data_IF_792872103843
#
_entry.id   IF_792872103843
#
_cell.length_a   1.000
_cell.length_b   1.000
_cell.length_c   1.000
_cell.angle_alpha   90.00
_cell.angle_beta   90.00
_cell.angle_gamma   90.00
#
_symmetry.space_group_name_H-M   'P 1'
#
loop_
_entity.id
_entity.type
_entity.pdbx_description
1 polymer ?
#
# COMPACT_ATOMS: atom_id res chain seq x y z
N UNK A 1 -4.11 -3.04 11.36
CA UNK A 1 -3.78 -3.43 9.79
C UNK A 1 -5.14 -3.35 8.84
N UNK A 2 -6.72 -3.31 8.94
CA UNK A 2 -7.30 -2.76 8.30
C UNK A 2 -6.94 -1.48 7.59
N UNK A 3 -6.84 -0.67 8.28
CA UNK A 3 -6.63 0.65 7.48
C UNK A 3 -5.28 0.17 6.39
N UNK A 4 -4.59 -0.27 6.56
CA UNK A 4 -3.48 -0.99 5.53
C UNK A 4 -3.51 -1.80 4.52
N UNK A 5 -4.88 -2.65 4.76
CA UNK A 5 -4.56 -4.11 4.22
C UNK A 5 -6.33 -4.09 3.51
N UNK A 6 -7.33 -3.13 4.02
CA UNK A 6 -8.76 -3.16 3.47
C UNK A 6 -9.17 -2.04 2.78
N UNK A 7 -9.87 -2.06 1.92
CA UNK A 7 -10.51 -1.55 1.10
C UNK A 7 -11.97 -1.40 0.70
N UNK A 8 -12.89 -0.14 0.51
CA UNK A 8 -14.31 -0.78 -0.46
C UNK A 8 -13.57 -1.28 -1.66
N UNK A 9 -14.72 -2.29 -1.92
CA UNK A 9 -15.23 -2.96 -3.12
C UNK A 9 -16.73 -2.91 -3.24
N UNK A 10 -17.24 -3.13 -4.62
CA UNK A 10 -18.57 -3.18 -4.56
C UNK A 10 -19.58 -4.18 -3.70
N UNK A 11 -18.96 -5.35 -3.27
CA UNK A 11 -19.10 -6.03 -2.54
C UNK A 11 -19.22 -6.18 -0.65
N UNK A 12 -18.15 -5.15 -0.18
CA UNK A 12 -18.43 -4.25 0.91
C UNK A 12 -17.40 -3.59 1.09
N UNK A 13 -17.91 -2.58 1.66
CA UNK A 13 -17.21 -1.08 1.90
C UNK A 13 -15.45 -1.41 3.03
N UNK A 14 -15.79 -2.69 3.62
CA UNK A 14 -14.41 -2.57 4.65
C UNK A 14 -13.84 -4.31 4.42
N UNK A 15 -13.76 -4.47 2.82
CA UNK A 15 -12.95 -5.49 2.49
C UNK A 15 -11.80 -5.70 2.92
N UNK A 16 -11.15 -6.68 3.37
CA UNK A 16 -10.41 -7.26 3.41
C UNK A 16 -9.12 -7.96 2.10
N UNK A 17 -8.13 -7.26 1.74
CA UNK A 17 -7.52 -7.38 0.44
C UNK A 17 -6.22 -8.40 0.51
N UNK A 18 -5.95 -8.43 1.95
CA UNK A 18 -4.90 -9.41 2.36
C UNK A 18 -5.32 -11.21 3.45
N UNK A 19 -5.08 -12.00 2.87
CA UNK A 19 -5.33 -12.99 4.30
C UNK A 19 -4.36 -13.29 5.34
N UNK A 20 -4.64 -13.37 6.47
CA UNK A 20 -4.31 -13.04 8.06
C UNK A 20 -4.96 -14.59 8.68
N UNK A 21 -3.96 -15.02 9.20
CA UNK A 21 -3.17 -15.97 10.22
C UNK A 21 -2.88 -15.19 11.58
N UNK A 22 -3.47 -15.30 12.70
CA UNK A 22 -2.61 -15.61 14.15
C UNK A 22 -3.18 -16.16 14.90
N UNK A 23 -1.85 -16.80 15.05
CA UNK A 23 -1.79 -17.55 16.76
C UNK A 23 -1.26 -16.79 17.83
N UNK A 24 -2.41 -17.14 18.74
CA UNK A 24 -2.44 -16.06 20.09
C UNK A 24 -2.13 -17.50 21.45
N UNK A 25 -1.25 -17.10 21.46
CA UNK A 25 -0.36 -17.81 22.23
C UNK A 25 -0.61 -17.78 24.12
N UNK A 26 -0.51 -19.06 24.56
CA UNK A 26 -0.72 -19.26 25.77
C UNK A 26 0.38 -19.77 26.51
N UNK A 27 0.42 -19.49 28.26
CA UNK A 27 1.00 -20.24 28.82
C UNK A 27 0.38 -21.54 29.95
N UNK A 28 0.80 -21.76 30.95
CA UNK A 28 0.79 -23.42 31.46
C UNK A 28 -0.81 -23.09 32.23
N UNK A 29 -1.10 -21.81 32.74
CA UNK A 29 -2.09 -21.27 33.45
C UNK A 29 -3.48 -21.09 32.04
N UNK A 30 -3.37 -20.81 30.80
CA UNK A 30 -3.86 -20.68 30.01
C UNK A 30 -4.46 -19.36 29.80
N UNK A 31 -3.26 -18.41 29.92
CA UNK A 31 -3.40 -16.79 29.59
C UNK A 31 -2.44 -16.29 28.71
N UNK A 32 -3.43 -15.43 28.48
CA UNK A 32 -2.70 -14.93 26.56
C UNK A 32 -1.35 -14.28 27.28
N UNK A 33 -0.18 -14.74 26.59
CA UNK A 33 0.84 -14.09 26.56
C UNK A 33 1.95 -13.30 25.66
N UNK A 34 1.27 -13.72 24.53
CA UNK A 34 1.62 -12.85 23.37
C UNK A 34 0.30 -13.50 21.95
N UNK A 35 1.07 -12.75 20.69
CA UNK A 35 0.82 -13.27 19.00
C UNK A 35 1.46 -13.12 18.73
N UNK A 36 1.73 -14.48 16.95
CA UNK A 36 2.44 -14.03 16.20
C UNK A 36 1.00 -14.09 14.75
N UNK A 37 1.55 -13.50 13.95
CA UNK A 37 0.57 -12.93 12.51
C UNK A 37 1.81 -13.36 11.23
N UNK A 38 0.70 -14.48 10.78
CA UNK A 38 1.23 -14.29 9.25
C UNK A 38 -0.14 -13.37 8.09
N UNK A 39 0.79 -12.99 6.94
CA UNK A 39 0.22 -12.30 6.44
C UNK A 39 -0.03 -12.49 4.57
N UNK A 40 -1.23 -12.97 4.13
CA UNK A 40 -0.85 -13.74 2.79
C UNK A 40 -1.34 -12.97 1.86
N UNK A 41 -0.74 -12.90 1.00
CA UNK A 41 -1.42 -12.38 -0.94
C UNK A 41 -1.99 -10.92 -0.60
N UNK A 42 -1.26 -9.91 -0.41
CA UNK A 42 -1.90 -8.98 -0.31
C UNK A 42 -2.26 -8.16 -1.87
N UNK A 43 -3.24 -8.10 -1.78
CA UNK A 43 -3.53 -7.26 -3.39
C UNK A 43 -2.88 -5.86 -3.95
N UNK A 44 -1.50 -6.22 -4.52
CA UNK A 44 -0.80 -5.17 -4.82
C UNK A 44 -1.62 -4.24 -5.76
N UNK A 45 -2.33 -4.66 -6.71
CA UNK A 45 -2.90 -4.31 -7.61
C UNK A 45 -3.74 -2.71 -7.20
N UNK A 46 -4.11 -3.20 -6.39
CA UNK A 46 -5.53 -2.04 -5.86
C UNK A 46 -4.56 -0.85 -5.32
N UNK A 47 -3.35 -0.73 -4.89
CA UNK A 47 -2.44 0.69 -4.92
C UNK A 47 -2.49 1.31 -6.17
N UNK A 48 -2.50 1.59 -7.24
CA UNK A 48 -2.01 1.80 -8.42
C UNK A 48 -3.54 1.43 -9.38
N UNK A 49 -4.80 0.80 -9.11
CA UNK A 49 -5.96 0.54 -9.95
C UNK A 49 -6.96 0.29 -8.90
N UNK A 50 -8.22 0.56 -9.46
CA UNK A 50 -9.60 0.64 -9.04
C UNK A 50 -10.57 0.77 -9.72
N UNK A 51 -11.40 -0.59 -9.84
CA UNK A 51 -12.64 0.12 -10.29
C UNK A 51 -13.47 0.97 -10.08
N UNK A 52 -14.47 1.17 -11.11
CA UNK A 52 -15.77 2.29 -10.55
C UNK A 52 -16.25 1.70 -9.45
N UNK A 53 -16.99 2.68 -8.55
CA UNK A 53 -16.94 2.50 -7.11
C UNK A 53 -16.32 2.01 -5.67
N UNK A 54 -15.15 1.70 -6.09
CA UNK A 54 -14.22 0.61 -5.31
C UNK A 54 -13.40 2.22 -4.89
N UNK A 55 -12.43 1.98 -4.41
CA UNK A 55 -11.61 2.69 -3.34
C UNK A 55 -10.27 2.30 -3.24
N UNK A 56 -9.17 2.61 -3.18
CA UNK A 56 -7.74 1.93 -2.85
C UNK A 56 -7.79 1.74 -0.93
N UNK A 57 -6.38 1.34 -0.55
CA UNK A 57 -6.57 1.15 0.95
C UNK A 57 -6.97 2.50 1.59
N UNK A 58 -7.79 2.06 2.81
CA UNK A 58 -8.08 2.83 3.52
C UNK A 58 -7.29 4.25 4.15
N UNK A 59 -6.01 3.94 4.02
CA UNK A 59 -5.16 5.17 4.84
C UNK A 59 -4.46 5.67 3.85
N UNK A 60 -4.72 5.62 2.41
CA UNK A 60 -4.77 6.80 1.77
C UNK A 60 -5.83 8.01 1.94
N UNK A 61 -7.18 7.77 2.26
CA UNK A 61 -7.90 8.82 2.11
C UNK A 61 -7.87 9.36 3.56
N UNK A 62 -7.97 8.33 5.14
CA UNK A 62 -7.35 8.77 6.05
C UNK A 62 -6.54 9.87 6.13
N UNK A 63 -5.32 9.67 5.68
CA UNK A 63 -4.08 10.26 5.33
C UNK A 63 -5.16 12.15 4.47
N UNK A 64 -5.25 12.12 3.40
CA UNK A 64 -5.58 13.25 2.55
C UNK A 64 -7.01 13.63 3.37
N UNK A 65 -7.91 13.14 4.01
CA UNK A 65 -8.87 13.84 4.95
C UNK A 65 -8.04 14.86 6.01
N UNK A 66 -6.82 14.36 6.25
CA UNK A 66 -6.35 14.79 7.26
C UNK A 66 -5.15 16.00 7.16
N UNK A 67 -5.25 16.47 5.35
CA UNK A 67 -4.10 17.14 4.93
C UNK A 67 -3.91 18.30 5.60
N UNK A 68 -4.89 19.15 6.13
CA UNK A 68 -4.62 20.41 7.18
C UNK A 68 -3.95 20.50 8.41
N UNK A 69 -3.76 19.14 8.84
CA UNK A 69 -3.29 18.74 9.93
C UNK A 69 -1.29 19.50 9.65
N UNK A 70 -1.39 20.46 10.85
CA UNK A 70 0.09 21.21 10.65
C UNK A 70 1.47 20.49 10.35
N UNK A 71 1.30 19.02 11.21
CA UNK A 71 2.40 18.36 10.69
C UNK A 71 2.04 17.46 9.59
N UNK A 72 1.29 17.95 8.88
CA UNK A 72 1.43 17.33 6.88
C UNK A 72 1.68 17.97 5.94
N UNK A 73 2.09 19.44 6.57
CA UNK A 73 2.19 20.51 5.60
C UNK A 73 3.42 19.94 4.42
N UNK A 74 4.31 19.12 5.33
CA UNK A 74 5.20 18.83 4.85
C UNK A 74 4.99 17.50 3.44
N UNK A 75 4.26 17.03 3.65
CA UNK A 75 3.79 16.36 2.71
C UNK A 75 3.32 16.70 1.45
N UNK A 76 2.51 17.58 1.42
CA UNK A 76 2.23 18.25 0.52
C UNK A 76 1.16 18.04 -0.46
N UNK A 77 0.09 17.58 0.67
CA UNK A 77 -1.01 16.47 0.60
C UNK A 77 -2.85 17.06 0.02
N UNK A 78 -3.66 16.56 -0.77
CA UNK A 78 -4.72 17.44 -1.47
C UNK A 78 -5.28 16.32 -0.97
N UNK A 79 -6.67 16.71 -1.56
CA UNK A 79 -7.88 15.67 -1.05
C UNK A 79 -7.54 14.38 -1.94
N UNK A 80 -8.65 13.44 -2.05
CA UNK A 80 -8.75 11.94 -2.01
C UNK A 80 -8.72 12.07 -3.97
N UNK A 81 -9.31 13.20 -4.37
CA UNK A 81 -9.54 13.68 -5.90
C UNK A 81 -8.21 14.58 -6.32
N UNK A 82 -7.41 14.78 -5.68
CA UNK A 82 -6.36 15.36 -6.64
C UNK A 82 -5.19 14.32 -6.98
N UNK A 83 -5.22 12.66 -6.50
CA UNK A 83 -4.05 11.87 -7.07
C UNK A 83 -4.78 10.73 -7.27
N UNK A 84 -4.31 10.39 -8.88
CA UNK A 84 -4.22 9.45 -9.79
C UNK A 84 -4.71 7.83 -8.99
N UNK A 85 -3.95 7.70 -7.88
CA UNK A 85 -4.38 6.52 -7.40
C UNK A 85 -5.76 6.54 -6.02
N UNK A 86 -6.10 7.07 -6.11
CA UNK A 86 -7.45 7.71 -5.45
C UNK A 86 -8.82 8.02 -5.81
N UNK A 87 -8.29 8.51 -6.89
CA UNK A 87 -9.81 9.19 -7.50
C UNK A 87 -10.64 8.35 -9.02
N UNK A 88 -9.78 7.08 -9.32
CA UNK A 88 -9.71 6.33 -10.15
C UNK A 88 -11.73 5.89 -10.25
N UNK A 89 -12.12 5.48 -9.17
CA UNK A 89 -13.30 4.72 -8.57
C UNK A 89 -14.16 5.63 -8.36
N UNK A 90 -14.29 6.91 -8.50
CA UNK A 90 -15.14 8.03 -8.46
C UNK A 90 -15.78 7.93 -7.78
N UNK A 91 -15.87 7.07 -6.26
CA UNK A 91 -15.77 7.18 -4.99
C UNK A 91 -15.31 7.42 -3.57
N UNK A 92 -14.71 8.39 -3.34
CA UNK A 92 -14.12 9.17 -2.20
C UNK A 92 -14.27 8.97 -1.08
N UNK A 93 -15.32 8.94 -0.81
CA UNK A 93 -16.42 8.52 0.55
C UNK A 93 -17.35 7.53 0.60
N UNK A 94 -17.03 6.87 1.92
CA UNK A 94 -17.70 5.85 2.26
C UNK A 94 -18.66 6.03 3.36
N UNK A 95 -20.56 5.84 2.79
CA UNK A 95 -21.50 6.32 3.79
C UNK A 95 -21.01 6.09 5.69
N UNK A 96 -21.24 6.86 6.03
CA UNK A 96 -20.99 6.63 7.68
C UNK A 96 -19.81 6.71 8.47
N UNK A 97 -18.72 6.65 7.21
CA UNK A 97 -17.46 6.59 7.68
C UNK A 97 -16.35 7.69 7.81
N UNK A 98 -15.97 8.61 8.94
CA UNK A 98 -15.10 9.67 8.67
C UNK A 98 -13.57 9.18 8.86
N UNK A 99 -13.09 9.48 7.49
CA UNK A 99 -11.67 8.83 7.02
C UNK A 99 -10.94 10.08 8.23
N UNK A 100 -11.00 11.05 8.57
CA UNK A 100 -9.95 11.91 9.83
C UNK A 100 -10.16 11.15 10.94
N UNK A 101 -11.62 10.83 11.32
CA UNK A 101 -11.49 10.35 12.65
C UNK A 101 -10.70 8.95 12.81
N UNK A 102 -11.19 8.17 11.27
CA UNK A 102 -10.33 6.34 11.47
C UNK A 102 -8.84 6.57 11.59
N UNK A 103 -8.06 8.02 10.72
CA UNK A 103 -6.57 8.31 11.08
C UNK A 103 -6.01 8.20 12.40
N UNK A 104 -7.56 9.25 13.53
CA UNK A 104 -6.72 9.11 14.88
C UNK A 104 -7.18 7.74 15.04
N UNK A 105 -7.77 7.07 15.28
CA UNK A 105 -8.12 5.40 15.72
C UNK A 105 -6.15 4.67 15.06
N UNK A 106 -6.38 4.54 13.63
CA UNK A 106 -5.09 4.19 13.58
C UNK A 106 -3.57 5.03 14.13
N UNK A 107 -3.53 6.18 13.87
CA UNK A 107 -2.31 6.69 15.15
C UNK A 107 -2.48 5.69 16.56
N UNK A 108 -3.33 6.05 17.24
CA UNK A 108 -3.55 5.42 18.28
C UNK A 108 -3.20 4.19 18.59
N UNK A 109 -3.72 3.13 17.81
CA UNK A 109 -3.46 1.86 17.40
C UNK A 109 -1.72 1.57 17.20
N UNK A 110 -1.01 1.94 16.45
CA UNK A 110 0.31 2.00 16.28
C UNK A 110 0.66 2.70 17.14
N UNK A 111 0.42 4.13 18.20
CA UNK A 111 1.23 3.94 19.59
C UNK A 111 1.44 3.20 20.68
N UNK A 112 -0.10 2.30 20.65
CA UNK A 112 -0.34 1.67 21.67
C UNK A 112 0.69 0.31 21.56
N UNK A 113 1.27 0.50 19.91
CA UNK A 113 2.03 -1.00 19.63
C UNK A 113 3.45 -0.54 19.87
N UNK A 114 3.67 0.61 19.94
CA UNK A 114 5.32 0.93 19.82
C UNK A 114 5.62 1.60 18.94
N UNK A 115 4.67 1.50 17.79
CA UNK A 115 5.02 2.72 16.39
C UNK A 115 4.82 3.96 17.06
N UNK A 116 6.11 4.87 17.56
CA UNK A 116 5.89 5.82 17.98
C UNK A 116 5.87 6.91 16.98
N UNK A 117 5.69 8.81 17.31
CA UNK A 117 5.07 9.79 16.28
C UNK A 117 6.48 9.96 14.76
N UNK A 118 7.15 9.60 15.29
CA UNK A 118 8.76 9.59 14.42
C UNK A 118 8.39 8.77 12.91
N UNK A 119 8.08 7.16 13.29
CA UNK A 119 8.00 6.21 12.41
C UNK A 119 6.93 6.19 11.66
N UNK A 120 5.28 6.94 12.78
CA UNK A 120 4.04 7.12 11.65
C UNK A 120 4.23 8.34 11.02
N UNK A 121 5.25 9.35 11.14
CA UNK A 121 5.22 10.43 10.60
C UNK A 121 6.18 9.89 8.69
N UNK A 122 7.13 8.88 9.47
CA UNK A 122 7.31 8.05 8.44
C UNK A 122 6.61 7.36 7.38
N UNK A 123 6.18 6.54 8.07
CA UNK A 123 4.47 6.06 7.32
C UNK A 123 3.83 6.89 6.40
N UNK A 124 3.95 7.67 7.08
CA UNK A 124 2.71 8.86 5.81
C UNK A 124 3.52 9.80 4.95
N UNK A 125 4.77 9.71 5.20
CA UNK A 125 5.62 9.65 4.10
C UNK A 125 5.82 9.30 2.87
N UNK A 126 6.08 7.83 3.07
CA UNK A 126 6.06 6.46 2.14
C UNK A 126 4.72 6.74 1.38
N UNK A 127 3.31 6.89 2.10
CA UNK A 127 2.08 6.61 1.61
C UNK A 127 1.52 7.93 0.44
N UNK A 128 2.42 9.67 1.29
CA UNK A 128 2.21 10.30 0.29
C UNK A 128 2.95 10.52 -0.40
N UNK A 129 4.83 10.25 -0.80
CA UNK A 129 5.07 9.51 -1.82
C UNK A 129 4.77 8.72 -2.68
N UNK A 130 3.98 7.82 -2.73
CA UNK A 130 2.93 7.19 -3.24
C UNK A 130 2.23 7.73 -4.08
N UNK A 131 1.27 8.83 -3.38
CA UNK A 131 0.08 9.40 -4.08
C UNK A 131 0.98 10.43 -5.23
N UNK A 132 1.89 11.09 -4.64
CA UNK A 132 2.44 12.30 -5.94
C UNK A 132 3.13 11.69 -6.92
N UNK A 133 3.45 10.54 -6.63
CA UNK A 133 4.60 9.29 -7.60
C UNK A 133 3.37 8.99 -8.68
N UNK A 134 2.08 8.72 -8.29
CA UNK A 134 0.73 8.06 -9.34
C UNK A 134 0.59 9.10 -9.95
N UNK A 135 1.29 10.41 -9.90
CA UNK A 135 0.74 11.79 -9.98
C UNK A 135 2.05 12.34 -10.99
N UNK A 136 3.22 11.47 -11.83
CA UNK A 136 4.20 11.39 -12.55
C UNK A 136 3.83 11.20 -13.93
N UNK A 137 3.51 12.45 -14.62
CA UNK A 137 3.08 12.05 -15.87
C UNK A 137 4.26 12.07 -17.10
N UNK A 138 4.09 11.01 -18.23
CA UNK A 138 5.49 10.50 -19.36
C UNK A 138 4.72 11.28 -20.24
N UNK A 139 5.57 11.91 -21.20
CA UNK A 139 5.40 12.75 -22.54
C UNK A 139 5.65 11.58 -23.50
N UNK A 140 5.35 11.36 -24.52
CA UNK A 140 5.75 10.81 -25.67
C UNK A 140 6.62 11.74 -26.39
N UNK A 141 8.26 11.26 -26.44
CA UNK A 141 9.20 11.52 -27.50
C UNK A 141 8.93 11.38 -28.72
N UNK A 142 8.74 9.58 -29.09
CA UNK A 142 8.49 9.04 -30.23
C UNK A 142 7.68 8.02 -29.70
N UNK A 143 7.66 6.63 -30.78
CA UNK A 143 6.97 5.70 -30.51
C UNK A 143 7.72 4.43 -29.15
N UNK A 144 9.22 4.76 -28.88
CA UNK A 144 9.51 4.12 -28.53
C UNK A 144 10.45 4.49 -27.42
N UNK A 145 10.32 5.79 -27.05
CA UNK A 145 10.65 6.87 -25.92
C UNK A 145 9.96 7.80 -25.09
N UNK A 146 9.76 8.09 -24.31
CA UNK A 146 9.35 9.13 -23.21
C UNK A 146 10.00 10.41 -22.42
N UNK A 147 9.53 10.94 -21.67
CA UNK A 147 10.36 11.79 -20.79
C UNK A 147 9.50 12.29 -19.95
N UNK A 148 9.91 12.68 -18.97
CA UNK A 148 9.42 13.66 -18.02
C UNK A 148 9.61 15.00 -17.71
N UNK A 149 8.93 16.12 -17.95
CA UNK A 149 8.92 17.12 -17.89
C UNK A 149 10.17 17.73 -16.97
N UNK A 150 10.65 18.96 -17.10
CA UNK A 150 11.96 19.58 -16.41
C UNK A 150 11.15 19.99 -15.12
N UNK A 151 11.61 19.99 -14.18
CA UNK A 151 10.65 20.63 -12.76
C UNK A 151 9.17 19.74 -12.64
N UNK A 152 9.39 18.67 -12.65
CA UNK A 152 8.14 18.09 -12.74
C UNK A 152 7.17 18.45 -11.50
N UNK A 153 6.68 18.97 -10.39
CA UNK A 153 6.40 19.47 -9.33
C UNK A 153 5.86 17.27 -8.71
N UNK A 154 5.20 17.04 -9.12
CA UNK A 154 5.07 15.51 -8.43
C UNK A 154 6.13 14.76 -8.52
N UNK A 155 7.09 14.54 -9.20
CA UNK A 155 8.24 14.05 -9.36
C UNK A 155 9.53 14.73 -7.70
N UNK A 156 9.16 15.71 -8.03
CA UNK A 156 9.99 16.90 -6.89
C UNK A 156 9.54 16.60 -5.47
N UNK A 157 8.12 16.52 -5.29
CA UNK A 157 7.51 16.55 -4.00
C UNK A 157 7.99 14.87 -3.78
N UNK A 158 7.97 13.94 -4.77
CA UNK A 158 8.13 12.33 -4.65
C UNK A 158 9.84 12.18 -3.87
N UNK A 159 10.35 12.76 -4.72
CA UNK A 159 11.67 12.72 -4.69
C UNK A 159 12.12 13.08 -3.15
N UNK A 160 12.00 14.79 -2.65
CA UNK A 160 11.65 15.23 -1.58
C UNK A 160 11.50 14.47 -0.20
N UNK A 161 10.31 13.44 -0.52
CA UNK A 161 9.94 12.65 0.63
C UNK A 161 11.00 11.24 0.33
N UNK A 162 11.21 10.84 -0.21
CA UNK A 162 12.10 9.72 -0.20
C UNK A 162 13.71 9.88 0.26
N UNK A 163 14.02 11.25 0.03
CA UNK A 163 15.09 11.55 0.44
C UNK A 163 16.22 10.76 -1.28
N UNK A 164 15.62 10.94 -2.39
CA UNK A 164 16.78 10.39 -3.48
C UNK A 164 16.51 12.02 -4.37
N UNK A 165 17.39 11.60 -5.63
CA UNK A 165 18.36 12.83 -6.65
C UNK A 165 16.52 12.45 -7.51
N UNK A 166 16.50 13.96 -7.76
CA UNK A 166 15.45 14.13 -8.88
C UNK A 166 15.51 13.39 -10.53
N UNK A 167 17.30 13.53 -10.36
CA UNK A 167 17.97 13.59 -12.06
C UNK A 167 17.86 12.58 -12.17
N UNK A 168 18.16 11.39 -11.03
CA UNK A 168 18.73 10.26 -11.59
C UNK A 168 16.86 9.30 -10.93
N UNK A 169 16.06 9.98 -10.43
CA UNK A 169 14.63 9.22 -10.73
C UNK A 169 13.92 9.45 -11.96
N UNK A 170 14.50 11.00 -12.37
CA UNK A 170 13.77 11.24 -13.91
C UNK A 170 14.27 10.10 -15.03
N UNK A 171 15.85 9.83 -14.59
CA UNK A 171 16.37 9.42 -15.32
C UNK A 171 16.32 7.63 -15.86
N UNK A 172 15.96 6.91 -14.98
CA UNK A 172 15.58 5.92 -14.23
C UNK A 172 13.91 5.09 -14.58
N UNK A 173 12.93 6.56 -14.63
CA UNK A 173 11.65 6.23 -15.03
C UNK A 173 11.37 6.00 -16.67
N UNK A 174 12.30 6.98 -16.96
CA UNK A 174 11.93 6.70 -18.38
C UNK A 174 13.42 5.38 -19.39
N UNK A 175 14.23 4.89 -18.50
CA UNK A 175 14.80 3.76 -19.03
C UNK A 175 15.44 2.61 -18.53
N UNK A 176 15.74 1.58 -18.63
CA UNK A 176 16.31 0.41 -18.05
C UNK A 176 17.54 0.15 -18.67
N UNK A 177 18.04 -0.91 -17.62
CA UNK A 177 19.27 -1.22 -18.03
C UNK A 177 19.45 -2.35 -18.35
N UNK A 178 20.14 -3.28 -19.02
CA UNK A 178 20.05 -4.03 -19.40
C UNK A 178 21.74 -4.93 -19.73
N UNK A 179 21.91 -5.68 -18.58
CA UNK A 179 23.16 -6.19 -18.53
C UNK A 179 23.83 -7.72 -19.25
N UNK A 180 24.19 -7.82 -20.37
CA UNK A 180 24.46 -9.18 -20.71
C UNK A 180 25.90 -9.73 -20.17
N UNK A 181 26.58 -10.83 -20.34
CA UNK A 181 27.55 -11.29 -20.15
C UNK A 181 28.70 -10.41 -20.76
N UNK A 182 28.75 -9.68 -21.68
CA UNK A 182 29.71 -8.89 -22.61
C UNK A 182 29.55 -7.66 -21.99
N UNK A 183 28.26 -6.88 -21.99
CA UNK A 183 28.08 -5.60 -22.05
C UNK A 183 27.14 -5.12 -21.24
N UNK A 184 27.08 -3.79 -20.83
CA UNK A 184 25.34 -3.20 -20.39
C UNK A 184 25.38 -1.73 -20.95
N UNK A 185 23.86 -1.98 -21.39
CA UNK A 185 23.20 -0.86 -22.08
C UNK A 185 22.02 -0.56 -21.65
N UNK A 186 22.00 0.68 -22.20
CA UNK A 186 20.81 1.79 -21.60
C UNK A 186 19.62 1.87 -22.60
N UNK A 187 18.91 1.34 -22.41
CA UNK A 187 17.27 1.91 -23.65
C UNK A 187 16.23 2.63 -23.06
N UNK A 188 15.85 3.46 -23.76
CA UNK A 188 14.46 4.02 -23.42
C UNK A 188 13.38 3.44 -23.11
N UNK A 189 12.15 3.86 -22.72
CA UNK A 189 10.82 3.49 -22.36
C UNK A 189 10.00 3.89 -23.34
N UNK A 190 9.20 3.19 -23.41
CA UNK A 190 8.13 4.35 -24.37
C UNK A 190 7.35 4.58 -23.37
N UNK A 191 5.76 5.57 -23.46
CA UNK A 191 5.00 6.34 -21.90
C UNK A 191 4.39 5.15 -21.57
N UNK A 192 3.93 4.16 -21.94
CA UNK A 192 3.44 3.26 -21.28
C UNK A 192 4.29 1.61 -20.54
N UNK A 193 5.27 1.93 -21.12
CA UNK A 193 6.17 0.85 -20.23
C UNK A 193 6.58 1.36 -19.54
N UNK A 194 7.01 3.24 -19.26
CA UNK A 194 7.26 3.90 -18.20
C UNK A 194 6.05 3.79 -17.45
N UNK A 195 4.99 4.24 -17.67
CA UNK A 195 3.92 4.54 -16.55
C UNK A 195 3.75 2.82 -15.73
N UNK A 196 3.72 1.85 -16.54
CA UNK A 196 4.13 0.00 -15.57
C UNK A 196 4.83 -0.11 -14.79
N UNK A 197 6.41 0.65 -15.08
CA UNK A 197 7.03 0.63 -14.66
C UNK A 197 7.08 1.51 -12.87
N UNK A 198 6.78 2.56 -12.82
CA UNK A 198 5.95 3.62 -11.99
C UNK A 198 5.07 2.88 -11.14
N UNK A 199 4.08 2.22 -11.71
CA UNK A 199 3.46 1.72 -11.12
C UNK A 199 3.82 0.39 -10.52
N UNK A 200 4.20 -0.28 -10.72
CA UNK A 200 5.44 -1.47 -10.35
C UNK A 200 6.07 -1.07 -9.26
N UNK A 201 6.65 0.21 -9.65
CA UNK A 201 7.43 0.36 -8.10
C UNK A 201 6.91 1.22 -6.90
N UNK A 202 5.46 1.75 -7.34
CA UNK A 202 3.93 1.83 -6.17
C UNK A 202 3.71 0.68 -5.74
N UNK A 203 3.69 -0.52 -6.27
CA UNK A 203 3.36 -0.84 -6.11
C UNK A 203 4.04 -2.04 -4.73
N UNK A 204 5.66 -2.30 -5.10
CA UNK A 204 6.59 -2.68 -4.19
C UNK A 204 7.06 -1.85 -3.22
N UNK A 205 6.99 -0.38 -3.65
CA UNK A 205 6.78 0.19 -2.14
C UNK A 205 5.94 -0.02 -0.87
N UNK A 206 4.62 -0.11 -1.34
CA UNK A 206 3.39 -0.36 -0.35
C UNK A 206 3.66 -1.91 0.16
N UNK A 207 4.20 -2.78 -0.46
CA UNK A 207 4.30 -3.80 -0.10
C UNK A 207 4.86 -4.13 1.06
N UNK A 208 6.49 -3.41 0.60
CA UNK A 208 7.37 -3.54 1.57
C UNK A 208 6.80 -2.66 3.12
N UNK A 209 6.05 -1.26 2.57
CA UNK A 209 5.75 -0.57 4.14
C UNK A 209 4.64 -1.89 4.79
N UNK A 210 3.83 -2.56 4.10
CA UNK A 210 2.59 -3.47 5.03
C UNK A 210 3.52 -4.54 5.92
N UNK A 211 4.22 -5.18 5.11
CA UNK A 211 5.60 -6.27 5.74
C UNK A 211 5.82 -5.54 6.58
N UNK A 212 6.63 -4.44 6.21
CA UNK A 212 7.55 -3.93 7.39
C UNK A 212 6.53 -3.15 8.94
N UNK A 213 5.26 -2.88 8.61
CA UNK A 213 4.15 -2.59 9.82
C UNK A 213 3.98 -4.30 10.27
N UNK A 214 3.57 -5.43 9.53
CA UNK A 214 2.99 -6.71 10.07
C UNK A 214 4.23 -7.22 11.52
N UNK A 215 5.21 -6.41 10.53
CA UNK A 215 7.41 -7.29 11.30
C UNK A 215 6.69 -6.09 12.59
N UNK A 216 6.48 -5.04 12.35
CA UNK A 216 6.83 -4.32 13.88
C UNK A 216 5.84 -4.46 14.60
N UNK A 217 4.24 -4.81 14.25
CA UNK A 217 3.34 -5.54 15.03
C UNK A 217 3.24 -6.74 15.59
N UNK A 218 4.14 -8.11 15.11
CA UNK A 218 5.12 -9.03 15.54
C UNK A 218 5.68 -8.68 16.47
N UNK A 219 6.48 -7.98 16.33
CA UNK A 219 7.93 -7.35 17.50
C UNK A 219 6.89 -7.16 18.93
N UNK A 220 5.77 -6.06 18.87
CA UNK A 220 5.22 -5.74 19.69
C UNK A 220 4.16 -6.80 20.71
N UNK A 221 3.73 -7.47 19.66
CA UNK A 221 3.35 -8.64 20.81
C UNK A 221 3.98 -9.99 20.60
N UNK A 222 5.14 -9.99 20.51
CA UNK A 222 6.42 -11.03 20.79
C UNK A 222 6.31 -10.81 22.85
N UNK A 223 6.06 -12.22 23.58
CA UNK A 223 6.37 -12.62 24.55
C UNK A 223 7.53 -13.05 24.85
N UNK A 224 9.00 -12.57 26.52
CA UNK A 224 9.41 -13.66 26.58
C UNK A 224 9.27 -14.45 27.42
N UNK A 225 7.49 -14.81 28.07
CA UNK A 225 7.06 -16.09 28.44
C UNK A 225 7.21 -17.14 27.10
N UNK A 226 7.81 -18.15 27.70
CA UNK A 226 7.28 -19.55 26.91
C UNK A 226 6.08 -20.02 27.02
N UNK A 227 5.58 -19.84 25.55
CA UNK A 227 4.52 -20.48 25.01
C UNK A 227 4.34 -22.01 25.37
N UNK A 228 2.99 -22.29 25.58
CA UNK A 228 2.55 -23.90 25.85
C UNK A 228 1.44 -24.41 25.32
N UNK A 229 0.71 -23.22 24.60
CA UNK A 229 -0.43 -23.63 23.82
C UNK A 229 -0.59 -22.34 22.53
N UNK A 230 -1.22 -22.99 21.29
CA UNK A 230 -1.67 -21.35 21.00
C UNK A 230 -3.51 -21.83 20.56
N UNK A 231 -4.18 -20.72 20.00
CA UNK A 231 -5.35 -20.90 19.31
C UNK A 231 -4.97 -20.21 17.66
N UNK A 232 -4.74 -20.70 16.64
CA UNK A 232 -4.70 -20.27 15.40
C UNK A 232 -6.19 -19.71 15.22
N UNK A 233 -6.78 -18.07 15.00
CA UNK A 233 -7.37 -17.95 13.95
C UNK A 233 -7.11 -17.22 12.34
N UNK A 234 -7.91 -18.01 11.53
CA UNK A 234 -7.39 -17.80 10.38
C UNK A 234 -8.72 -16.99 9.55
N UNK A 235 -8.09 -15.84 9.34
CA UNK A 235 -9.89 -15.09 9.07
C UNK A 235 -8.94 -14.22 6.97
N UNK A 236 -9.31 -15.12 5.91
CA UNK A 236 -9.34 -14.92 4.55
C UNK A 236 -10.02 -13.93 3.86
N UNK A 237 -9.51 -13.38 2.72
CA UNK A 237 -10.59 -12.91 1.71
C UNK A 237 -11.49 -13.99 1.72
N UNK A 238 -12.31 -13.75 1.38
CA UNK A 238 -14.41 -14.85 0.83
C UNK A 238 -13.60 -15.03 -0.49
N UNK A 239 -14.55 -15.69 -0.92
CA UNK A 239 -14.95 -16.60 -2.42
C UNK A 239 -15.28 -15.10 -2.90
N UNK A 240 -14.84 -14.62 -4.18
CA UNK A 240 -15.70 -13.19 -4.74
C UNK A 240 -15.40 -13.71 -6.23
N UNK A 241 -16.47 -13.05 -7.03
CA UNK A 241 -16.32 -13.06 -8.45
C UNK A 241 -17.06 -11.40 -8.52
N UNK A 242 -16.34 -10.59 -9.90
CA UNK A 242 -16.95 -9.77 -10.40
C UNK A 242 -17.13 -9.54 -12.16
N UNK A 243 -17.84 -8.37 -12.38
CA UNK A 243 -17.55 -9.21 -14.13
C UNK A 243 -16.84 -9.11 -15.33
N UNK A 244 -15.57 -8.67 -14.49
CA UNK A 244 -14.15 -8.93 -14.40
C UNK A 244 -13.14 -9.58 -13.80
N UNK A 245 -13.35 -10.43 -13.70
CA UNK A 245 -11.65 -11.55 -13.44
C UNK A 245 -10.41 -10.95 -13.34
N UNK A 246 -9.36 -11.55 -12.56
CA UNK A 246 -8.30 -11.06 -12.62
C UNK A 246 -7.36 -12.53 -12.23
N UNK A 247 -6.07 -12.77 -12.55
CA UNK A 247 -5.09 -13.58 -11.27
C UNK A 247 -5.55 -13.35 -9.88
N UNK A 248 -5.83 -11.78 -9.14
CA UNK A 248 -6.45 -11.94 -7.83
C UNK A 248 -7.37 -12.36 -7.70
N UNK A 249 -8.73 -12.83 -8.50
CA UNK A 249 -10.08 -13.44 -8.00
C UNK A 249 -9.39 -15.00 -8.35
N UNK A 250 -8.65 -15.16 -8.84
CA UNK A 250 -8.17 -16.30 -8.63
C UNK A 250 -7.23 -17.50 -7.81
N UNK A 251 -6.58 -16.22 -7.22
CA UNK A 251 -5.40 -17.16 -6.46
C UNK A 251 -6.60 -16.71 -4.75
N UNK A 252 -7.04 -16.14 -4.85
CA UNK A 252 -8.41 -15.51 -3.44
C UNK A 252 -9.46 -17.43 -3.82
N UNK A 253 -9.74 -17.64 -4.55
CA UNK A 253 -10.99 -17.99 -5.29
C UNK A 253 -10.06 -19.90 -4.52
N UNK A 254 -8.91 -20.31 -5.40
CA UNK A 254 -7.97 -20.75 -5.36
C UNK A 254 -7.67 -21.35 -3.31
N UNK A 255 -7.62 -20.23 -3.03
CA UNK A 255 -7.37 -20.28 -1.33
C UNK A 255 -8.36 -21.02 -0.41
N UNK A 256 -10.00 -20.43 -1.07
CA UNK A 256 -10.79 -20.51 -0.40
C UNK A 256 -10.82 -22.47 -0.76
N UNK A 257 -11.10 -22.69 -2.43
CA UNK A 257 -11.35 -24.10 -1.91
C UNK A 257 -9.86 -25.23 -1.32
N UNK A 258 -9.08 -24.44 -0.88
CA UNK A 258 -7.91 -25.29 -0.16
C UNK A 258 -8.34 -25.45 1.30
N UNK A 259 -9.27 -24.12 1.78
CA UNK A 259 -10.18 -24.21 3.07
C UNK A 259 -11.16 -25.01 3.18
N UNK A 260 -11.93 -25.45 2.28
CA UNK A 260 -13.14 -26.43 1.71
C UNK A 260 -12.64 -27.77 1.84
N UNK A 261 -11.47 -28.40 1.36
CA UNK A 261 -10.79 -28.98 1.58
C UNK A 261 -10.92 -30.17 3.24
#
# INVERSE_FOLDING_TARGET
LEAFGNAKTTRNDNSSRFGKYIEIGFDKRYRIVGAHMRTYLLEKSRVVFQAEEERNYHVFYQLCASASLPEFNILKQGSANSFHYTKQGGSPVIDGVDDAKELRNTRRACALLGIGDQYQLGIFRILASILHFGNVEFKSRDADSCLISPKHEPLIIFCDLMGVEYEEMSHWLCHRKLVTATETFIKPLNRLQATNARDALSKHIYANLFNWIVCHVNKALLSSAKQNSFIGVLDIYGFETFEINSFEQFCINYANEKLQQ
#
